data_IF_676616955841
#
_entry.id   IF_676616955841
#
_cell.length_a   1.000
_cell.length_b   1.000
_cell.length_c   1.000
_cell.angle_alpha   90.00
_cell.angle_beta   90.00
_cell.angle_gamma   90.00
#
_symmetry.space_group_name_H-M   'P 1'
#
loop_
_entity.id
_entity.type
_entity.pdbx_description
1 polymer ?
#
# COMPACT_ATOMS: atom_id res chain seq x y z
N UNK A 1 -2.57 -9.15 -5.90
CA UNK A 1 -2.35 -7.56 -5.43
C UNK A 1 -4.24 -7.64 -4.76
N UNK A 2 -3.65 -6.93 -3.71
CA UNK A 2 -5.08 -6.13 -3.44
C UNK A 2 -4.88 -4.61 -3.51
N UNK A 3 -6.14 -4.11 -3.61
CA UNK A 3 -6.60 -2.75 -3.17
C UNK A 3 -6.79 -2.28 -1.74
N UNK A 4 -5.77 -1.21 -1.49
CA UNK A 4 -6.03 -0.90 -0.06
C UNK A 4 -5.73 1.04 0.16
N UNK A 5 -6.02 1.54 1.02
CA UNK A 5 -6.21 2.96 1.14
C UNK A 5 -5.13 3.12 2.50
N UNK A 6 -4.42 4.47 2.45
CA UNK A 6 -3.37 4.56 2.76
C UNK A 6 -4.13 5.12 4.52
N UNK A 7 -4.16 4.47 5.59
CA UNK A 7 -4.87 5.19 6.54
C UNK A 7 -3.65 5.88 7.77
N UNK A 8 -2.02 5.50 7.57
CA UNK A 8 -0.96 6.18 8.72
C UNK A 8 0.45 5.67 8.08
N UNK A 9 0.71 5.83 9.21
CA UNK A 9 2.72 4.89 9.44
C UNK A 9 2.23 4.25 10.48
N UNK A 10 2.80 3.18 10.37
CA UNK A 10 3.60 2.63 11.66
C UNK A 10 5.40 2.72 12.42
N UNK A 11 5.22 3.03 13.32
CA UNK A 11 6.67 3.39 13.70
C UNK A 11 7.14 2.73 15.16
N UNK A 12 8.62 2.15 14.40
CA UNK A 12 9.39 1.13 15.22
C UNK A 12 10.54 1.31 15.29
N UNK A 13 11.54 1.77 16.58
CA UNK A 13 12.72 1.67 17.01
C UNK A 13 13.52 0.21 17.20
N UNK A 14 12.62 -0.96 17.69
CA UNK A 14 13.07 -1.96 18.21
C UNK A 14 12.79 -2.76 16.53
N UNK A 15 12.87 -3.05 15.94
CA UNK A 15 13.32 -3.92 14.64
C UNK A 15 14.48 -4.48 14.06
N UNK A 16 14.58 -5.42 13.15
CA UNK A 16 15.37 -5.83 12.85
C UNK A 16 15.98 -5.12 11.60
N UNK A 17 17.85 -4.86 12.24
CA UNK A 17 18.28 -4.30 11.50
C UNK A 17 17.95 -4.11 9.55
N UNK A 18 18.15 -5.03 8.74
CA UNK A 18 17.71 -4.59 7.39
C UNK A 18 16.43 -3.53 7.08
N UNK A 19 15.45 -3.41 8.00
CA UNK A 19 14.31 -2.58 8.49
C UNK A 19 14.32 -1.25 8.58
N UNK A 20 15.57 -1.21 8.92
CA UNK A 20 15.49 0.54 8.79
C UNK A 20 15.92 1.07 7.49
N UNK A 21 15.06 1.96 7.72
CA UNK A 21 14.64 3.28 6.33
C UNK A 21 13.54 2.95 5.71
N UNK A 22 13.04 1.79 5.97
CA UNK A 22 11.74 1.29 5.49
C UNK A 22 10.59 2.39 5.72
N UNK A 23 10.23 2.80 5.14
CA UNK A 23 8.68 3.48 5.30
C UNK A 23 7.46 2.58 5.67
N UNK A 24 7.12 2.25 6.40
CA UNK A 24 5.77 1.30 6.98
C UNK A 24 4.18 1.75 7.06
N UNK A 25 3.59 1.94 6.08
CA UNK A 25 2.32 2.28 6.20
C UNK A 25 0.66 0.98 6.50
N UNK A 26 0.69 2.22 7.40
CA UNK A 26 -0.73 1.36 7.88
C UNK A 26 -2.21 1.70 6.49
N UNK A 27 -2.25 0.18 5.86
CA UNK A 27 -2.96 0.74 4.60
C UNK A 27 -4.05 -0.85 5.30
N UNK A 28 -5.42 -0.08 4.93
CA UNK A 28 -6.85 -0.23 4.84
C UNK A 28 -7.45 -1.22 3.78
N UNK A 29 -7.68 -2.46 3.69
CA UNK A 29 -7.91 -3.19 2.16
C UNK A 29 -9.40 -2.24 1.74
N UNK A 30 -9.56 -2.74 0.67
CA UNK A 30 -10.94 -2.36 0.00
C UNK A 30 -11.74 -3.30 -0.84
N UNK A 31 -12.48 -3.46 -0.69
CA UNK A 31 -13.29 -3.87 -1.96
C UNK A 31 -13.36 -3.41 -3.11
N UNK A 32 -14.29 -4.20 -4.20
CA UNK A 32 -14.24 -3.44 -5.71
C UNK A 32 -15.25 -2.16 -5.75
N UNK A 33 -16.33 -2.14 -4.76
CA UNK A 33 -16.83 -0.83 -4.45
C UNK A 33 -16.11 0.24 -4.25
N UNK A 34 -15.13 -0.18 -3.45
CA UNK A 34 -14.28 0.35 -2.77
C UNK A 34 -14.42 1.02 -0.71
N UNK A 35 -15.34 0.46 -0.50
CA UNK A 35 -15.70 0.62 0.92
C UNK A 35 -14.63 -0.16 1.45
N UNK A 36 -14.54 0.02 3.06
CA UNK A 36 -13.40 -0.44 3.44
C UNK A 36 -13.63 -1.56 4.30
N UNK A 37 -12.81 -2.88 3.95
CA UNK A 37 -12.64 -4.26 4.65
C UNK A 37 -12.36 -3.99 6.07
N UNK A 38 -13.33 -4.82 6.57
CA UNK A 38 -12.38 -5.11 8.19
C UNK A 38 -11.07 -5.65 8.13
N UNK A 39 -9.85 -6.01 7.03
CA UNK A 39 -8.77 -5.95 6.85
C UNK A 39 -8.11 -5.24 6.75
N UNK A 40 -6.55 -5.41 7.37
CA UNK A 40 -5.25 -4.25 7.35
C UNK A 40 -4.52 -5.07 6.80
N UNK A 41 -3.06 -4.08 6.67
CA UNK A 41 -1.90 -4.90 5.82
C UNK A 41 -0.79 -3.74 6.48
N UNK A 42 -0.01 -3.78 7.24
CA UNK A 42 1.32 -3.21 6.92
C UNK A 42 2.39 -3.00 6.13
N UNK A 43 2.53 -2.49 5.44
CA UNK A 43 3.60 -2.75 3.75
C UNK A 43 4.77 -1.18 3.70
N UNK A 44 5.67 -1.60 3.71
CA UNK A 44 6.43 -0.95 3.11
C UNK A 44 6.56 -0.35 1.72
N UNK A 45 6.71 0.86 2.13
CA UNK A 45 6.73 2.21 0.73
C UNK A 45 8.01 2.42 0.12
N UNK A 46 8.24 1.81 -0.86
CA UNK A 46 9.40 2.12 -2.07
C UNK A 46 8.45 3.52 -2.78
N UNK A 47 7.26 3.50 -3.01
CA UNK A 47 7.16 4.71 -4.05
C UNK A 47 6.80 5.79 -3.59
N UNK A 48 6.21 5.83 -2.46
CA UNK A 48 6.30 7.51 -1.62
C UNK A 48 4.25 7.51 -1.81
N UNK A 49 3.84 6.62 -0.86
CA UNK A 49 2.72 6.72 -0.97
C UNK A 49 2.00 7.57 -0.02
N UNK A 50 0.88 8.66 -0.29
CA UNK A 50 0.45 9.94 0.62
C UNK A 50 -0.76 9.03 1.33
N UNK A 51 -0.95 9.87 2.34
CA UNK A 51 -2.29 9.66 3.47
C UNK A 51 -3.10 9.57 2.26
N UNK A 52 -4.14 8.59 2.55
CA UNK A 52 -5.52 8.81 2.25
C UNK A 52 -5.77 8.37 0.59
N UNK A 53 -4.19 8.06 -0.43
CA UNK A 53 -4.26 7.30 -1.75
C UNK A 53 -4.62 5.85 -1.63
N UNK A 54 -5.29 5.42 -3.08
CA UNK A 54 -5.04 3.87 -3.11
C UNK A 54 -3.98 3.63 -3.70
N UNK A 55 -3.67 2.49 -3.26
CA UNK A 55 -2.19 1.49 -3.81
C UNK A 55 -2.78 0.57 -4.00
N UNK A 56 -1.86 -0.17 -4.88
CA UNK A 56 -1.86 -1.56 -5.13
C UNK A 56 -0.45 -2.26 -3.91
N UNK A 57 -1.18 -3.35 -3.20
CA UNK A 57 -0.66 -3.86 -2.21
C UNK A 57 0.28 -5.25 -2.88
N UNK A 58 0.86 -5.65 -2.69
CA UNK A 58 1.62 -7.14 -2.96
C UNK A 58 1.80 -8.11 -1.82
N UNK A 59 1.38 -8.96 -1.37
CA UNK A 59 1.42 -9.33 -0.09
C UNK A 59 2.30 -11.33 -0.75
N UNK A 60 3.42 -11.37 0.68
CA UNK A 60 3.92 -13.09 0.27
C UNK A 60 5.60 -12.38 -0.28
N UNK A 61 6.23 -13.31 -0.62
CA UNK A 61 7.22 -13.04 -1.34
C UNK A 61 7.77 -12.31 -2.88
N UNK A 62 6.84 -11.64 -3.28
CA UNK A 62 6.54 -10.78 -4.25
C UNK A 62 6.95 -9.35 -3.59
N UNK A 63 6.60 -9.47 -1.87
CA UNK A 63 7.14 -8.16 -1.07
C UNK A 63 8.99 -8.32 -1.53
N UNK A 64 9.44 -9.09 -1.45
CA UNK A 64 10.79 -9.14 -2.33
C UNK A 64 11.41 -8.93 -3.36
N UNK A 65 11.17 -9.06 -4.03
CA UNK A 65 11.27 -8.41 -5.33
C UNK A 65 11.63 -7.15 -5.79
N UNK A 66 11.18 -6.11 -5.43
CA UNK A 66 11.64 -4.93 -5.05
C UNK A 66 12.80 -4.83 -4.74
N UNK A 67 13.44 -4.13 -5.67
CA UNK A 67 15.00 -3.71 -5.82
C UNK A 67 14.96 -3.14 -4.06
N UNK A 68 16.59 -3.99 -3.24
CA UNK A 68 16.75 -3.35 -2.26
C UNK A 68 15.71 -3.74 -0.72
N UNK A 69 15.07 -4.51 -1.28
CA UNK A 69 14.07 -5.67 -0.10
C UNK A 69 14.39 -7.32 -0.70
N UNK A 70 15.56 -7.22 -1.26
CA UNK A 70 16.14 -8.57 -1.59
C UNK A 70 15.81 -9.91 0.02
N UNK A 71 16.14 -9.09 1.20
CA UNK A 71 16.72 -9.53 2.17
C UNK A 71 16.13 -9.39 3.61
N UNK A 72 14.89 -8.25 3.09
CA UNK A 72 14.55 -7.81 4.13
C UNK A 72 13.30 -9.00 4.09
N UNK A 73 13.00 -8.72 5.69
CA UNK A 73 11.91 -9.92 6.17
C UNK A 73 10.50 -9.07 6.32
N UNK A 74 10.10 -8.64 4.76
CA UNK A 74 8.72 -8.26 4.45
C UNK A 74 7.55 -9.17 3.98
N UNK A 75 6.80 -8.79 3.98
CA UNK A 75 5.53 -9.74 3.55
C UNK A 75 4.48 -8.97 3.11
N UNK A 76 4.43 -7.86 2.82
CA UNK A 76 3.83 -6.67 2.20
C UNK A 76 4.00 -5.68 1.86
N UNK A 77 4.45 -5.00 0.70
CA UNK A 77 4.90 -3.73 0.28
C UNK A 77 3.85 -2.60 -0.93
N UNK A 78 3.95 -1.70 -1.03
CA UNK A 78 3.21 -1.01 -2.09
C UNK A 78 4.14 -0.76 -3.20
N UNK A 79 3.25 -1.39 -4.09
CA UNK A 79 3.87 -1.55 -5.53
C UNK A 79 3.71 -0.13 -6.76
N UNK A 80 2.62 0.22 -6.35
CA UNK A 80 1.70 1.59 -7.23
C UNK A 80 0.83 2.53 -6.59
N UNK A 81 0.82 3.86 -6.79
CA UNK A 81 -0.55 4.35 -6.68
C UNK A 81 -1.16 4.11 -7.48
N UNK A 82 -2.34 4.42 -7.16
CA UNK A 82 -3.93 4.21 -8.33
C UNK A 82 -4.35 5.59 -8.93
N UNK A 83 -4.18 5.82 -10.07
CA UNK A 83 -4.70 6.84 -10.44
C UNK A 83 -5.99 6.82 -10.87
N UNK A 84 -6.69 5.54 -11.15
CA UNK A 84 -7.81 5.45 -11.43
C UNK A 84 -8.44 3.65 -11.37
N UNK A 85 -9.76 4.06 -10.61
CA UNK A 85 -10.64 2.40 -10.60
C UNK A 85 -11.82 2.63 -11.65
N UNK A 86 -11.94 1.37 -12.53
CA UNK A 86 -13.78 1.37 -13.63
C UNK A 86 -13.45 0.35 -13.58
N UNK A 87 -15.06 0.20 -12.95
CA UNK A 87 -15.47 -1.17 -13.05
C UNK A 87 -16.98 -1.10 -14.36
N UNK A 88 -16.90 -2.00 -15.36
CA UNK A 88 -17.26 -1.52 -16.66
C UNK A 88 -17.32 -0.21 -17.36
N UNK A 89 -18.38 0.71 -17.29
CA UNK A 89 -18.38 2.32 -17.92
C UNK A 89 -18.66 2.89 -16.43
N UNK A 90 -18.35 2.50 -15.07
CA UNK A 90 -18.52 3.00 -13.72
C UNK A 90 -17.58 3.70 -12.93
N UNK A 91 -17.15 5.20 -12.86
CA UNK A 91 -15.64 5.18 -12.35
C UNK A 91 -15.99 5.17 -10.79
N UNK A 92 -15.14 4.58 -9.97
CA UNK A 92 -15.26 4.12 -8.90
C UNK A 92 -14.17 5.38 -7.83
N UNK A 93 -12.81 5.40 -8.31
CA UNK A 93 -12.21 5.73 -7.72
C UNK A 93 -11.41 6.93 -8.83
N UNK A 94 -10.62 8.14 -8.15
CA UNK A 94 -9.78 8.60 -9.31
C UNK A 94 -9.04 9.98 -8.47
N UNK A 95 -7.98 9.30 -8.51
CA UNK A 95 -6.62 10.26 -7.93
C UNK A 95 -6.70 11.95 -7.94
N UNK A 96 -7.19 12.45 -9.15
CA UNK A 96 -7.36 13.82 -9.40
C UNK A 96 -8.40 14.59 -8.88
N UNK A 97 -9.99 13.52 -8.13
CA UNK A 97 -10.53 14.39 -7.69
C UNK A 97 -10.38 14.56 -6.00
N UNK A 98 -9.29 14.13 -6.19
CA UNK A 98 -8.75 14.19 -3.93
C UNK A 98 -7.84 15.89 -4.38
N UNK A 99 -7.38 15.95 -5.45
CA UNK A 99 -7.00 17.30 -5.55
C UNK A 99 -8.03 18.58 -5.88
N UNK A 100 -8.92 18.58 -5.63
CA UNK A 100 -9.96 19.34 -6.41
C UNK A 100 -10.29 20.11 -5.14
#
# INVERSE_FOLDING_TARGET
>A
MQIAKVRGNVVSTQKEPSLRGAKLLLLQLVDEEGQPLPKYEVAADNVGAGVDEWVLVSCGSAARIVQGNEQRPLDAVVVAIIDSVRIEDRLIYSKKDQYR
#
